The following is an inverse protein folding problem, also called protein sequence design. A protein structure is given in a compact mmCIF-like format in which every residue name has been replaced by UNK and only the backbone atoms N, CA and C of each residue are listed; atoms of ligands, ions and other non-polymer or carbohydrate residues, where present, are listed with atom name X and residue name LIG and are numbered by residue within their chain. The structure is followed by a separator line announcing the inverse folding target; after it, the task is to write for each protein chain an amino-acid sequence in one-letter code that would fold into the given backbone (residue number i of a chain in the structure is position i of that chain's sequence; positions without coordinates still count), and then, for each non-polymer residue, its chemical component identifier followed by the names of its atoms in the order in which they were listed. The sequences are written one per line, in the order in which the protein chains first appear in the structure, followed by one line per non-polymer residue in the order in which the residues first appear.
data_IF_043735942197
#
_entry.id   IF_043735942197
#
_cell.length_a   1.000
_cell.length_b   1.000
_cell.length_c   1.000
_cell.angle_alpha   90.00
_cell.angle_beta   90.00
_cell.angle_gamma   90.00
#
_symmetry.space_group_name_H-M   'P 1'
#
loop_
_entity.id
_entity.type
_entity.pdbx_description
1 polymer ?
#
# COMPACT_ATOMS: atom_id res chain seq x y z
N UNK A 1 -3.39 39.35 -3.08
CA UNK A 1 -2.00 38.67 -2.56
C UNK A 1 -2.22 37.73 -2.76
N UNK A 2 -1.05 37.01 -2.78
CA UNK A 2 -0.20 35.57 -2.95
C UNK A 2 0.79 34.68 -2.07
N UNK A 3 0.61 34.16 -1.43
CA UNK A 3 1.21 33.62 -0.52
C UNK A 3 1.64 32.02 -0.70
N UNK A 4 2.47 32.16 -0.54
CA UNK A 4 3.19 30.10 -0.60
C UNK A 4 3.15 29.66 0.68
N UNK A 5 3.07 28.05 1.17
CA UNK A 5 3.41 27.52 2.25
C UNK A 5 3.69 26.02 1.75
N UNK A 6 5.10 26.09 2.28
CA UNK A 6 5.91 24.54 2.53
C UNK A 6 5.41 23.86 3.69
N UNK A 7 4.50 22.71 3.30
CA UNK A 7 4.20 21.75 4.29
C UNK A 7 5.38 20.58 4.72
N UNK A 8 5.42 20.50 5.93
CA UNK A 8 6.23 19.17 6.23
C UNK A 8 5.71 17.87 5.72
N UNK A 9 6.59 16.78 5.50
CA UNK A 9 6.13 15.64 5.19
C UNK A 9 5.53 15.50 6.19
N UNK A 10 4.21 14.36 5.88
CA UNK A 10 3.73 13.92 6.84
C UNK A 10 2.67 13.04 6.46
N UNK A 11 1.60 12.62 7.18
CA UNK A 11 0.00 11.86 6.71
C UNK A 11 -0.35 12.63 6.06
N UNK A 12 -1.59 11.79 5.56
CA UNK A 12 -2.47 12.50 4.90
C UNK A 12 -3.69 13.46 5.97
N UNK A 13 -3.84 14.55 6.11
CA UNK A 13 -4.30 15.46 6.63
C UNK A 13 -5.42 16.66 5.91
N UNK A 14 -6.38 17.01 6.76
CA UNK A 14 -7.13 18.43 6.66
C UNK A 14 -6.02 19.42 6.75
N UNK A 15 -6.08 20.60 5.89
CA UNK A 15 -5.41 22.16 5.83
C UNK A 15 -6.60 23.23 5.74
N UNK A 16 -6.45 23.78 7.18
CA UNK A 16 -7.31 24.84 6.80
C UNK A 16 -6.15 26.26 7.09
N UNK A 17 -6.65 26.95 6.09
CA UNK A 17 -5.43 28.65 6.00
C UNK A 17 -6.72 29.82 6.67
N UNK A 18 -6.09 30.31 7.80
CA UNK A 18 -7.24 31.31 7.87
C UNK A 18 -5.71 32.59 8.58
N UNK A 19 -6.76 33.71 8.15
CA UNK A 19 -5.84 35.11 8.07
C UNK A 19 -6.97 35.91 9.32
N UNK A 20 -5.95 36.36 10.41
CA UNK A 20 -6.78 37.16 11.57
C UNK A 20 -7.46 38.34 10.96
N UNK A 21 -7.09 39.06 9.72
CA UNK A 21 -6.94 40.32 9.27
C UNK A 21 -6.13 40.99 9.72
N UNK A 22 -6.35 42.29 9.74
CA UNK A 22 -5.49 43.60 10.53
C UNK A 22 -6.30 44.95 10.18
N UNK A 23 -6.45 45.83 11.01
CA UNK A 23 -7.21 46.92 10.96
C UNK A 23 -7.54 47.39 9.64
N UNK A 24 -6.92 47.12 7.98
CA UNK A 24 -7.03 47.33 6.83
C UNK A 24 -7.80 46.03 6.21
N UNK A 25 -7.82 44.87 6.89
CA UNK A 25 -8.37 43.69 5.70
C UNK A 25 -9.00 42.79 6.83
N UNK A 26 -10.25 42.42 6.60
CA UNK A 26 -10.95 41.62 6.84
C UNK A 26 -10.16 40.09 7.27
N UNK A 27 -10.64 39.62 8.44
CA UNK A 27 -10.31 38.38 8.78
C UNK A 27 -11.26 37.37 6.84
N UNK A 28 -10.03 36.56 6.90
CA UNK A 28 -10.32 35.43 5.73
C UNK A 28 -9.63 34.01 6.04
N UNK A 29 -10.42 33.24 5.46
CA UNK A 29 -10.35 32.02 5.68
C UNK A 29 -10.65 30.65 4.35
N UNK A 30 -9.67 29.97 4.37
CA UNK A 30 -9.76 28.64 3.26
C UNK A 30 -9.67 27.13 3.59
N UNK A 31 -10.31 26.43 2.95
CA UNK A 31 -9.93 25.13 3.76
C UNK A 31 -11.93 24.53 4.27
N UNK A 32 -11.78 23.27 4.71
CA UNK A 32 -10.64 22.21 4.94
C UNK A 32 -9.74 21.89 3.01
N UNK A 33 -8.97 22.05 2.89
CA UNK A 33 -7.98 21.23 1.77
C UNK A 33 -8.00 19.74 2.55
N UNK A 34 -8.41 18.91 1.91
CA UNK A 34 -7.72 17.78 1.59
C UNK A 34 -5.99 17.00 1.47
N UNK A 35 -5.23 17.21 1.95
CA UNK A 35 -4.09 16.47 1.74
C UNK A 35 -3.91 15.27 1.54
N UNK A 36 -3.78 14.27 0.26
CA UNK A 36 -3.89 12.74 0.40
C UNK A 36 -2.24 12.24 0.02
N UNK A 37 -1.96 11.73 1.36
CA UNK A 37 -0.25 11.23 1.38
C UNK A 37 -0.49 9.53 0.78
N UNK A 38 0.24 9.36 -0.47
CA UNK A 38 0.44 8.03 -0.18
C UNK A 38 1.02 7.18 0.08
N UNK A 39 0.72 5.73 0.30
CA UNK A 39 1.76 5.38 0.50
C UNK A 39 2.67 4.14 -0.57
N UNK A 40 3.87 3.80 -0.04
CA UNK A 40 4.27 2.86 -0.67
C UNK A 40 4.39 1.15 -0.29
N UNK A 41 4.79 0.47 -1.26
CA UNK A 41 4.43 -0.79 -1.27
C UNK A 41 5.51 -1.59 -2.28
N UNK A 42 6.86 -1.99 -1.29
CA UNK A 42 7.79 -3.00 -2.11
C UNK A 42 7.25 -4.38 -1.77
N UNK A 43 7.26 -5.64 -3.07
CA UNK A 43 6.86 -6.82 -3.09
C UNK A 43 7.82 -7.78 -3.85
N UNK A 44 7.77 -8.74 -3.08
CA UNK A 44 9.09 -9.48 -3.96
C UNK A 44 8.16 -11.43 -3.47
N UNK A 45 8.63 -12.16 -4.44
CA UNK A 45 8.44 -13.72 -4.16
C UNK A 45 9.51 -14.50 -4.53
N UNK A 46 9.72 -15.51 -3.80
CA UNK A 46 10.85 -16.54 -4.18
C UNK A 46 10.38 -18.02 -3.47
N UNK A 47 10.80 -18.73 -4.08
CA UNK A 47 11.08 -18.82 -5.87
C UNK A 47 10.13 -18.09 -6.66
N UNK A 48 10.98 -17.67 -7.78
CA UNK A 48 9.75 -17.50 -9.06
C UNK A 48 9.57 -18.61 -9.44
N UNK A 49 10.11 -19.48 -9.80
CA UNK A 49 9.82 -20.58 -10.27
C UNK A 49 10.15 -21.92 -9.39
N UNK A 50 8.60 -22.82 -9.61
CA UNK A 50 8.67 -23.40 -8.72
C UNK A 50 7.49 -24.75 -8.72
N UNK A 51 7.81 -25.85 -8.76
CA UNK A 51 6.83 -27.18 -8.84
C UNK A 51 5.78 -27.16 -7.66
N UNK A 52 4.58 -27.67 -8.64
CA UNK A 52 3.17 -27.60 -7.88
C UNK A 52 3.13 -28.43 -6.55
N UNK A 53 2.47 -27.33 -5.77
CA UNK A 53 2.76 -28.08 -4.22
C UNK A 53 3.67 -28.01 -3.20
N UNK A 54 5.12 -26.68 -3.82
CA UNK A 54 5.93 -26.64 -3.15
C UNK A 54 5.42 -25.26 -2.80
N UNK A 55 6.71 -24.51 -1.86
CA UNK A 55 6.13 -23.28 -1.40
C UNK A 55 7.01 -21.81 -1.80
N UNK A 56 5.91 -21.07 -2.01
CA UNK A 56 6.36 -19.82 -2.49
C UNK A 56 6.38 -19.11 -0.99
N UNK A 57 7.57 -18.29 -0.63
CA UNK A 57 7.65 -16.92 -0.44
C UNK A 57 7.29 -15.31 -0.26
N UNK A 58 6.59 -14.76 0.43
CA UNK A 58 6.24 -13.37 -0.35
C UNK A 58 7.20 -12.88 1.29
N UNK A 59 7.28 -11.68 0.51
CA UNK A 59 7.92 -10.64 1.71
C UNK A 59 8.14 -9.37 0.75
N UNK A 60 7.75 -8.18 1.70
CA UNK A 60 7.43 -6.70 1.06
C UNK A 60 7.47 -6.00 2.82
N UNK A 61 7.67 -4.89 1.75
CA UNK A 61 7.99 -3.69 3.20
C UNK A 61 6.88 -2.37 2.57
N UNK A 62 6.10 -1.74 3.46
CA UNK A 62 5.70 -0.92 3.69
C UNK A 62 6.30 0.29 4.29
N UNK A 63 6.21 0.86 2.90
CA UNK A 63 6.94 2.70 3.41
C UNK A 63 6.19 4.10 3.53
N UNK A 64 6.69 4.77 4.42
CA UNK A 64 5.59 5.98 3.97
C UNK A 64 6.63 6.87 3.54
N UNK A 65 6.36 8.25 3.35
CA UNK A 65 7.78 9.04 3.42
C UNK A 65 7.43 9.95 4.68
N UNK A 66 6.68 9.53 5.27
CA UNK A 66 6.67 10.03 6.60
C UNK A 66 7.88 9.10 8.24
N UNK A 67 8.45 10.04 8.89
CA UNK A 67 9.29 9.64 9.53
C UNK A 67 8.88 8.67 10.98
N UNK A 68 7.54 8.97 10.83
CA UNK A 68 6.51 8.42 11.55
C UNK A 68 6.36 6.36 11.56
N UNK A 69 6.96 5.46 12.30
CA UNK A 69 6.49 4.35 12.37
C UNK A 69 5.04 3.73 12.13
N UNK A 70 5.04 3.00 10.63
CA UNK A 70 3.70 2.46 10.49
C UNK A 70 2.73 1.81 11.86
N UNK A 71 1.71 1.90 12.28
CA UNK A 71 0.99 1.45 13.07
C UNK A 71 0.95 -0.32 13.43
N UNK A 72 1.89 -0.78 14.28
CA UNK A 72 1.48 -2.27 14.51
C UNK A 72 0.57 -3.16 13.82
N UNK A 73 0.45 -4.03 13.02
CA UNK A 73 -0.52 -4.79 12.53
C UNK A 73 -1.15 -4.11 11.30
N UNK A 74 -0.83 -3.35 10.79
CA UNK A 74 -1.24 -2.74 8.90
C UNK A 74 -1.19 -4.00 8.47
N UNK A 75 -2.63 -3.73 8.08
CA UNK A 75 -2.63 -5.32 6.87
C UNK A 75 -2.54 -5.29 5.49
N UNK A 76 -1.83 -6.18 4.89
CA UNK A 76 -1.34 -6.49 3.58
C UNK A 76 -2.05 -7.46 2.84
N UNK A 77 -2.40 -7.67 1.58
CA UNK A 77 -3.44 -8.67 1.05
C UNK A 77 -2.63 -8.98 0.34
N UNK A 78 -1.88 -9.85 -0.31
CA UNK A 78 -1.32 -10.71 -1.52
C UNK A 78 -2.24 -10.83 -2.32
N UNK A 79 -2.54 -10.31 -3.16
CA UNK A 79 -3.11 -10.71 -4.50
C UNK A 79 -2.66 -11.57 -5.71
N UNK A 80 -3.51 -12.30 -6.59
CA UNK A 80 -3.56 -12.59 -8.10
C UNK A 80 -4.05 -11.82 -8.57
N UNK A 81 -4.08 -11.96 -9.88
CA UNK A 81 -5.08 -11.67 -11.34
C UNK A 81 -5.14 -12.76 -11.82
N UNK A 82 -6.48 -12.78 -11.75
CA UNK A 82 -7.38 -13.76 -12.48
C UNK A 82 -8.19 -12.88 -13.76
N UNK A 83 -7.48 -14.28 -14.97
CA UNK A 83 -7.19 -13.60 -16.31
C UNK A 83 -9.02 -13.54 -16.35
N UNK A 84 -10.00 -14.41 -16.31
CA UNK A 84 -10.79 -14.72 -16.78
C UNK A 84 -11.90 -13.79 -16.73
N UNK A 85 -12.01 -13.04 -15.05
CA UNK A 85 -12.73 -11.97 -14.79
C UNK A 85 -11.94 -10.83 -14.72
N UNK A 86 -11.07 -10.97 -14.88
CA UNK A 86 -10.23 -9.62 -15.33
C UNK A 86 -9.76 -8.35 -13.96
N UNK A 87 -10.25 -9.55 -12.77
CA UNK A 87 -9.89 -9.21 -11.43
C UNK A 87 -8.87 -9.43 -10.71
N UNK A 88 -8.31 -8.63 -9.17
CA UNK A 88 -7.57 -8.90 -8.24
C UNK A 88 -8.60 -10.18 -7.10
N UNK A 89 -7.76 -11.18 -6.73
CA UNK A 89 -8.20 -11.69 -5.63
C UNK A 89 -7.25 -11.88 -4.97
N UNK A 90 -7.83 -12.12 -3.93
CA UNK A 90 -7.00 -12.49 -2.60
C UNK A 90 -6.41 -13.86 -2.08
N UNK A 91 -4.76 -13.87 -2.37
CA UNK A 91 -4.07 -15.33 -2.02
C UNK A 91 -3.85 -15.20 -0.43
N UNK A 92 -3.72 -14.39 0.75
CA UNK A 92 -3.75 -14.39 1.66
C UNK A 92 -3.55 -12.78 1.86
N UNK A 93 -4.04 -12.82 3.20
CA UNK A 93 -3.37 -11.64 4.17
C UNK A 93 -2.83 -11.61 5.13
N UNK A 94 -1.31 -10.77 5.43
CA UNK A 94 -0.49 -10.51 6.35
C UNK A 94 -0.76 -9.28 6.94
N UNK A 95 0.39 -9.25 8.33
CA UNK A 95 0.24 -8.41 9.28
C UNK A 95 1.49 -7.45 8.56
N UNK A 96 2.09 -6.16 8.34
CA UNK A 96 3.40 -5.52 8.56
C UNK A 96 3.75 -5.37 10.29
N UNK A 97 4.92 -5.81 10.37
CA UNK A 97 5.51 -5.28 11.70
C UNK A 97 5.90 -3.89 12.00
N UNK A 98 6.57 -3.26 12.97
CA UNK A 98 6.41 -1.56 13.42
C UNK A 98 7.51 -1.57 12.37
N UNK A 99 8.40 -1.83 11.64
CA UNK A 99 9.28 -1.82 10.57
C UNK A 99 9.00 -1.68 9.47
N UNK A 100 7.39 -2.04 9.28
CA UNK A 100 6.86 -1.74 7.99
C UNK A 100 7.21 -2.99 7.36
N UNK A 101 7.95 -4.05 7.68
CA UNK A 101 7.78 -5.99 6.67
C UNK A 101 7.32 -6.41 7.35
N UNK A 102 6.59 -6.79 6.06
CA UNK A 102 5.50 -8.02 6.51
C UNK A 102 6.23 -9.59 5.32
N UNK A 103 6.00 -10.49 5.95
CA UNK A 103 6.52 -11.73 5.33
C UNK A 103 4.98 -12.69 5.59
N UNK A 104 5.06 -13.84 4.57
CA UNK A 104 3.93 -14.81 4.39
C UNK A 104 4.46 -15.74 3.45
N UNK A 105 3.82 -17.30 3.21
CA UNK A 105 4.21 -18.22 2.72
C UNK A 105 2.99 -18.75 2.29
N UNK A 106 2.91 -19.67 0.91
CA UNK A 106 1.33 -19.81 0.37
C UNK A 106 2.23 -20.89 -0.46
N UNK A 107 1.19 -21.92 -0.30
CA UNK A 107 1.43 -23.24 -1.69
C UNK A 107 0.24 -23.31 -2.71
N UNK A 108 0.36 -23.66 -3.50
CA UNK A 108 -0.26 -23.64 -5.06
C UNK A 108 -0.26 -24.73 -5.15
N UNK A 109 -1.89 -25.55 -5.00
CA UNK A 109 -2.17 -26.99 -4.75
C UNK A 109 -2.27 -27.24 -5.29
N UNK A 110 -3.73 -26.32 -6.64
CA UNK A 110 -4.81 -26.52 -7.17
C UNK A 110 -4.07 -26.07 -9.19
N UNK A 111 -2.86 -26.03 -9.33
CA UNK A 111 -1.84 -25.97 -10.84
C UNK A 111 -2.14 -27.03 -11.14
N UNK A 112 -2.63 -27.74 -12.65
CA UNK A 112 -2.82 -28.02 -13.56
C UNK A 112 -2.31 -27.96 -14.22
N UNK A 113 -0.75 -28.74 -14.60
CA UNK A 113 0.51 -28.43 -15.73
C UNK A 113 1.14 -27.09 -15.46
N UNK A 114 1.43 -26.06 -16.40
CA UNK A 114 2.11 -25.14 -15.83
C UNK A 114 1.57 -23.24 -15.70
N UNK A 115 1.51 -22.73 -14.98
CA UNK A 115 0.21 -21.48 -14.75
C UNK A 115 1.63 -20.28 -14.72
N UNK A 116 1.59 -19.49 -15.29
CA UNK A 116 2.30 -17.63 -15.03
C UNK A 116 1.44 -17.19 -14.02
N UNK A 117 1.33 -16.89 -13.13
CA UNK A 117 0.55 -16.36 -11.71
C UNK A 117 1.06 -14.95 -11.61
N UNK A 118 0.39 -13.98 -12.34
CA UNK A 118 0.96 -12.46 -11.88
C UNK A 118 0.01 -11.95 -10.40
N UNK A 119 1.05 -11.94 -9.66
CA UNK A 119 0.60 -11.43 -7.83
C UNK A 119 1.46 -9.59 -7.42
N UNK A 120 0.21 -9.06 -6.98
CA UNK A 120 0.65 -7.96 -6.41
C UNK A 120 0.67 -7.83 -4.69
N UNK A 121 1.38 -7.12 -4.12
CA UNK A 121 0.80 -6.59 -2.44
C UNK A 121 -0.01 -5.22 -2.62
N UNK A 122 -1.50 -5.09 -2.04
CA UNK A 122 -2.03 -4.64 -1.69
C UNK A 122 -2.30 -4.25 -0.20
N UNK A 123 -1.59 -2.12 0.41
CA UNK A 123 -2.27 -2.18 1.72
C UNK A 123 -3.39 -2.10 2.36
N UNK A 124 -4.16 -2.85 2.91
CA UNK A 124 -5.17 -2.61 3.60
C UNK A 124 -5.28 -1.56 4.65
N UNK A 125 -5.87 -0.35 4.24
CA UNK A 125 -5.37 0.57 5.62
C UNK A 125 -6.94 0.61 6.53
N UNK A 126 -6.82 0.44 7.85
CA UNK A 126 -7.85 0.43 8.68
C UNK A 126 -8.10 1.77 8.25
N UNK A 127 -10.02 2.03 8.76
CA UNK A 127 -10.72 3.10 8.32
C UNK A 127 -9.91 4.48 8.94
N UNK A 128 -9.67 4.82 9.80
CA UNK A 128 -8.59 5.57 10.44
C UNK A 128 -6.82 5.76 9.65
N UNK A 129 -6.66 4.92 9.14
CA UNK A 129 -5.31 5.11 8.20
C UNK A 129 -4.72 6.27 7.82
N UNK A 130 -3.67 6.65 7.98
CA UNK A 130 -3.73 8.56 7.86
C UNK A 130 -3.04 8.21 5.97
N UNK A 131 -2.35 7.21 5.88
CA UNK A 131 -2.29 7.36 4.14
C UNK A 131 -3.15 6.60 3.43
N UNK A 132 -2.94 7.01 1.66
CA UNK A 132 -4.01 6.32 0.94
C UNK A 132 -3.49 4.98 0.70
N UNK A 133 -4.37 4.13 0.57
CA UNK A 133 -3.90 2.70 -0.46
C UNK A 133 -2.77 3.00 -1.16
N UNK A 134 -1.66 1.89 -0.79
CA UNK A 134 -0.86 1.64 -1.78
C UNK A 134 -0.78 0.30 -2.10
N UNK A 135 -0.79 -0.12 -3.70
CA UNK A 135 -0.33 -1.23 -4.29
C UNK A 135 0.90 -1.53 -5.22
N UNK A 136 1.51 -2.33 -4.79
CA UNK A 136 2.82 -2.75 -5.23
C UNK A 136 3.01 -2.89 -6.66
N UNK A 137 3.99 -2.56 -7.28
CA UNK A 137 4.16 -3.29 -9.20
C UNK A 137 4.01 -4.81 -8.92
N UNK A 138 3.52 -5.07 -9.88
CA UNK A 138 2.89 -6.64 -10.21
C UNK A 138 4.48 -7.47 -10.67
N UNK A 139 4.34 -8.68 -10.06
CA UNK A 139 5.61 -9.31 -9.95
C UNK A 139 4.89 -10.97 -11.30
N UNK A 140 5.37 -11.71 -11.33
CA UNK A 140 4.98 -13.10 -12.51
C UNK A 140 6.00 -14.34 -11.71
N UNK A 141 5.62 -14.92 -11.04
CA UNK A 141 5.53 -16.63 -10.68
C UNK A 141 5.37 -17.58 -11.59
N UNK A 142 6.24 -18.66 -11.93
CA UNK A 142 5.80 -19.84 -12.79
C UNK A 142 5.88 -20.93 -11.91
N UNK A 143 4.70 -21.72 -11.86
CA UNK A 143 4.14 -22.72 -11.18
C UNK A 143 3.55 -23.97 -11.79
N UNK A 144 4.31 -24.96 -11.36
CA UNK A 144 3.97 -26.06 -12.77
C UNK A 144 5.40 -27.03 -12.97
N UNK A 145 5.12 -28.40 -13.34
CA UNK A 145 6.09 -28.92 -13.83
C UNK A 145 6.57 -28.29 -15.66
#
# INVERSE_FOLDING_TARGET
GHFGLTLPQGPSRQIRVSFRGTDRFAEASVGPLELKVRGFIGFDATPRQLGTGQRVQFRGRVATRSVRPLSPGTLVAVQYFERATRRWRPVLVTRANRFGVFRASYRFRYITGSARIRLRARLLPPARFPYSGAVSRPLVIRVGS
#
